data_IF_782043703891
#
_entry.id   IF_782043703891
#
_cell.length_a   1.000
_cell.length_b   1.000
_cell.length_c   1.000
_cell.angle_alpha   90.00
_cell.angle_beta   90.00
_cell.angle_gamma   90.00
#
_symmetry.space_group_name_H-M   'P 1'
#
loop_
_entity.id
_entity.type
_entity.pdbx_description
1 polymer ?
#
# COMPACT_ATOMS: atom_id res chain seq x y z
N UNK A 1 -21.73 57.50 13.36
CA UNK A 1 -23.20 57.40 12.96
C UNK A 1 -23.09 55.90 11.68
N UNK A 2 -23.83 54.75 12.07
CA UNK A 2 -25.59 54.51 12.19
C UNK A 2 -25.02 53.96 11.37
N UNK A 3 -26.13 53.02 11.31
CA UNK A 3 -27.04 52.11 10.04
C UNK A 3 -26.45 51.80 8.82
N UNK A 4 -27.10 51.13 8.12
CA UNK A 4 -28.03 49.39 8.11
C UNK A 4 -27.25 48.20 8.09
N UNK A 5 -27.64 47.37 6.88
CA UNK A 5 -27.95 45.82 6.89
C UNK A 5 -28.52 45.36 5.89
N UNK A 6 -28.33 43.92 5.51
CA UNK A 6 -29.01 43.22 4.88
C UNK A 6 -28.31 41.99 4.55
N UNK A 7 -28.33 41.04 5.13
CA UNK A 7 -29.19 40.21 5.13
C UNK A 7 -30.29 39.18 3.47
N UNK A 8 -29.35 38.11 3.15
CA UNK A 8 -30.31 37.15 2.24
C UNK A 8 -29.56 35.58 2.99
N UNK A 9 -30.79 35.30 3.88
CA UNK A 9 -30.58 33.64 4.48
C UNK A 9 -30.47 32.57 3.68
N UNK A 10 -30.30 31.76 3.58
CA UNK A 10 -30.84 30.44 2.25
C UNK A 10 -31.08 29.37 2.61
N UNK A 11 -31.64 28.99 3.52
CA UNK A 11 -31.82 27.55 4.24
C UNK A 11 -32.16 26.09 3.61
N UNK A 12 -31.99 25.13 3.24
CA UNK A 12 -32.47 23.80 3.40
C UNK A 12 -33.29 23.42 2.49
N UNK A 13 -32.84 22.42 1.64
CA UNK A 13 -34.27 21.39 0.93
C UNK A 13 -33.35 20.17 1.34
N UNK A 14 -34.46 19.03 2.17
CA UNK A 14 -34.08 17.94 2.69
C UNK A 14 -34.82 16.94 1.01
N UNK A 15 -34.12 16.00 1.13
CA UNK A 15 -34.60 15.36 -0.47
C UNK A 15 -35.46 14.15 0.81
N UNK A 16 -37.17 13.90 0.38
CA UNK A 16 -37.46 12.93 1.38
C UNK A 16 -37.88 11.60 0.29
N UNK A 17 -36.66 10.49 0.02
CA UNK A 17 -36.60 9.30 -0.33
C UNK A 17 -38.24 8.71 0.01
N UNK A 18 -39.20 8.61 -0.27
CA UNK A 18 -39.86 7.90 0.05
C UNK A 18 -40.13 6.29 -0.20
N UNK A 19 -40.73 5.24 0.45
CA UNK A 19 -40.63 3.73 0.39
C UNK A 19 -41.89 3.15 -0.05
N UNK A 20 -41.57 1.90 -0.72
CA UNK A 20 -42.58 0.95 -1.15
C UNK A 20 -42.46 -0.21 -0.68
N UNK A 21 -42.65 -1.52 -0.66
CA UNK A 21 -42.73 -2.74 -0.52
C UNK A 21 -43.27 -3.86 -1.41
N UNK A 22 -42.42 -4.55 -1.47
CA UNK A 22 -43.19 -5.90 -2.23
C UNK A 22 -42.79 -7.05 -1.17
N UNK A 23 -43.83 -8.45 -1.35
CA UNK A 23 -44.51 -9.31 -0.20
C UNK A 23 -44.50 -10.45 -0.83
N UNK A 24 -44.24 -11.79 -0.69
CA UNK A 24 -44.71 -12.88 -0.74
C UNK A 24 -43.48 -13.10 -1.29
N UNK A 25 -42.62 -15.12 -1.42
CA UNK A 25 -44.12 -15.95 -0.89
C UNK A 25 -43.11 -16.97 -0.78
N UNK A 26 -43.37 -17.51 0.60
CA UNK A 26 -43.05 -19.05 1.64
C UNK A 26 -42.60 -19.82 1.08
N UNK A 27 -41.69 -20.52 1.93
CA UNK A 27 -41.01 -21.99 2.45
C UNK A 27 -41.11 -22.17 3.49
N UNK A 28 -41.73 -23.11 4.19
CA UNK A 28 -41.74 -23.31 5.64
C UNK A 28 -40.45 -23.25 6.51
N UNK A 29 -40.56 -23.37 7.96
CA UNK A 29 -39.82 -23.84 9.13
C UNK A 29 -38.77 -24.55 9.70
N UNK A 30 -37.79 -23.56 10.02
CA UNK A 30 -37.63 -24.81 11.79
C UNK A 30 -36.61 -25.35 11.47
N UNK A 31 -35.35 -25.32 11.94
CA UNK A 31 -34.44 -25.49 12.77
C UNK A 31 -33.80 -24.19 13.62
N UNK A 32 -33.90 -23.63 14.92
CA UNK A 32 -33.06 -22.99 15.48
C UNK A 32 -32.55 -23.56 16.60
N UNK A 33 -30.90 -23.94 16.72
CA UNK A 33 -30.09 -23.86 17.66
C UNK A 33 -29.06 -23.05 18.03
N UNK A 34 -29.57 -21.90 18.96
CA UNK A 34 -29.20 -20.92 19.50
C UNK A 34 -28.21 -19.91 18.76
N UNK A 35 -27.81 -18.12 18.95
CA UNK A 35 -27.23 -17.79 18.41
C UNK A 35 -25.97 -18.19 19.20
N UNK A 36 -24.65 -19.06 18.66
CA UNK A 36 -23.30 -18.59 19.17
C UNK A 36 -22.31 -18.12 18.46
N UNK A 37 -22.06 -16.67 19.25
CA UNK A 37 -21.07 -16.01 19.06
C UNK A 37 -19.93 -16.12 18.40
N UNK A 38 -19.47 -16.17 17.13
CA UNK A 38 -18.54 -16.06 16.56
C UNK A 38 -18.54 -14.75 15.91
N UNK A 39 -17.93 -13.69 16.71
CA UNK A 39 -17.84 -12.65 16.29
C UNK A 39 -16.19 -12.80 17.05
N UNK A 40 -15.29 -13.49 15.84
CA UNK A 40 -14.02 -13.21 15.65
C UNK A 40 -13.52 -14.16 14.84
N UNK A 41 -14.04 -13.58 13.34
CA UNK A 41 -12.75 -14.31 11.74
C UNK A 41 -12.42 -12.58 11.57
N UNK A 42 -11.56 -11.95 12.28
CA UNK A 42 -9.81 -11.30 11.97
C UNK A 42 -9.40 -12.09 10.79
N UNK A 43 -10.00 -11.07 9.93
CA UNK A 43 -9.40 -11.56 8.47
C UNK A 43 -8.46 -10.46 8.19
N UNK A 44 -7.29 -10.73 9.26
CA UNK A 44 -5.89 -9.95 9.47
C UNK A 44 -5.68 -10.15 7.57
N UNK A 45 -5.91 -9.31 6.71
CA UNK A 45 -4.98 -8.70 5.80
C UNK A 45 -3.77 -8.52 6.16
N UNK A 46 -2.94 -9.61 6.32
CA UNK A 46 -1.24 -9.46 6.10
C UNK A 46 -0.94 -8.79 4.61
N UNK A 47 -0.76 -7.24 5.17
CA UNK A 47 0.13 -6.73 3.86
C UNK A 47 0.94 -7.16 3.05
N UNK A 48 0.48 -7.58 1.71
CA UNK A 48 2.11 -8.64 0.95
C UNK A 48 3.23 -7.52 1.24
N UNK A 49 4.15 -8.16 1.04
CA UNK A 49 5.81 -8.01 1.79
C UNK A 49 6.52 -8.49 0.74
N UNK A 50 8.12 -7.76 0.85
CA UNK A 50 9.04 -8.53 -0.16
C UNK A 50 10.26 -8.17 1.45
N UNK A 51 10.67 -9.61 1.29
CA UNK A 51 12.22 -9.97 1.96
C UNK A 51 13.04 -9.30 1.07
N UNK A 52 14.12 -8.24 1.07
CA UNK A 52 15.20 -7.78 0.49
C UNK A 52 16.13 -8.36 1.39
N UNK A 53 17.38 -8.91 0.87
CA UNK A 53 18.56 -9.22 1.23
C UNK A 53 19.84 -8.04 0.85
N UNK A 54 20.40 -7.57 1.74
CA UNK A 54 21.80 -6.86 0.68
C UNK A 54 22.86 -7.03 1.07
N UNK A 55 23.63 -6.92 0.14
CA UNK A 55 24.97 -7.66 0.44
C UNK A 55 26.17 -6.84 0.22
N UNK A 56 27.37 -6.29 1.37
CA UNK A 56 28.68 -5.85 1.15
C UNK A 56 29.70 -6.73 1.29
N UNK A 57 30.62 -6.54 1.63
CA UNK A 57 32.29 -7.14 0.95
C UNK A 57 32.28 -6.98 2.45
N UNK A 58 31.78 -7.12 3.91
CA UNK A 58 31.90 -6.99 5.09
C UNK A 58 31.02 -7.71 5.84
N UNK A 59 29.63 -8.29 5.24
CA UNK A 59 28.34 -8.82 5.40
C UNK A 59 27.31 -8.65 4.50
N UNK A 60 26.06 -9.08 5.63
CA UNK A 60 24.80 -9.41 4.65
C UNK A 60 23.89 -8.43 6.15
N UNK A 61 22.50 -7.95 5.57
CA UNK A 61 21.53 -7.85 6.34
C UNK A 61 20.24 -7.90 5.25
N UNK A 62 19.13 -8.44 6.16
CA UNK A 62 18.13 -8.15 5.12
C UNK A 62 16.67 -7.63 5.83
N UNK A 63 16.23 -7.03 4.77
CA UNK A 63 14.79 -5.77 5.29
C UNK A 63 14.18 -6.27 4.26
N UNK A 64 12.51 -6.56 4.99
CA UNK A 64 11.12 -6.22 4.91
C UNK A 64 10.38 -5.38 4.22
N UNK A 65 10.47 -4.90 3.36
CA UNK A 65 9.03 -3.80 2.78
C UNK A 65 7.51 -4.06 2.48
N UNK A 66 6.87 -3.25 3.13
CA UNK A 66 5.24 -3.55 2.96
C UNK A 66 5.31 -3.27 1.50
N UNK A 67 3.99 -3.71 0.81
CA UNK A 67 3.54 -3.29 -0.82
C UNK A 67 2.98 -2.29 -0.74
N UNK A 68 2.63 -1.23 -0.11
CA UNK A 68 2.17 -0.17 0.38
C UNK A 68 2.22 1.26 -0.66
N UNK A 69 3.24 1.58 -1.29
CA UNK A 69 4.12 2.29 -1.66
C UNK A 69 4.75 3.61 -0.98
N UNK A 70 4.50 3.57 0.33
CA UNK A 70 5.18 4.58 1.13
C UNK A 70 7.00 3.47 1.49
N UNK A 71 7.70 5.12 1.67
CA UNK A 71 8.73 5.25 1.91
C UNK A 71 9.64 4.64 3.57
N UNK A 72 10.41 3.61 3.64
CA UNK A 72 10.84 3.02 4.82
C UNK A 72 12.49 2.81 4.54
N UNK A 73 12.59 3.98 5.50
CA UNK A 73 14.25 4.38 5.62
C UNK A 73 15.16 2.81 5.80
N UNK A 74 16.39 2.94 5.12
CA UNK A 74 17.61 1.84 5.38
C UNK A 74 18.75 2.67 6.42
N UNK A 75 18.76 2.25 7.56
CA UNK A 75 19.54 2.72 8.38
C UNK A 75 21.02 1.98 8.75
N UNK A 76 21.28 0.99 7.65
CA UNK A 76 22.59 0.11 7.56
C UNK A 76 23.72 1.06 7.23
N UNK A 77 24.78 1.02 7.49
CA UNK A 77 26.06 1.46 7.13
C UNK A 77 26.56 1.38 5.98
N UNK A 78 25.68 -0.45 6.06
CA UNK A 78 26.42 -1.41 4.91
C UNK A 78 27.23 -0.84 3.73
N UNK A 79 28.02 -0.94 2.92
CA UNK A 79 28.52 -1.00 1.42
C UNK A 79 27.73 -1.79 0.54
N UNK A 80 27.03 -1.86 0.19
CA UNK A 80 26.04 -2.13 -0.72
C UNK A 80 26.51 -2.52 -1.66
N UNK A 81 26.83 -3.83 -2.77
CA UNK A 81 27.40 -4.00 -3.75
C UNK A 81 26.19 -5.28 -5.02
N UNK A 82 25.15 -5.99 -4.31
CA UNK A 82 24.36 -6.85 -4.50
C UNK A 82 22.83 -6.56 -3.59
N UNK A 83 22.07 -6.51 -4.04
CA UNK A 83 20.85 -6.42 -3.50
C UNK A 83 19.97 -8.05 -4.30
N UNK A 84 19.18 -8.90 -3.56
CA UNK A 84 18.54 -9.69 -3.89
C UNK A 84 17.11 -9.85 -2.82
N UNK A 85 16.11 -10.02 -3.73
CA UNK A 85 14.39 -10.43 -3.35
C UNK A 85 14.41 -11.51 -3.47
N UNK A 86 14.33 -11.90 -2.27
CA UNK A 86 13.90 -13.69 -2.39
C UNK A 86 12.69 -14.02 -2.57
N UNK A 87 11.60 -13.36 -1.92
CA UNK A 87 10.12 -13.60 -2.52
C UNK A 87 9.33 -12.56 -2.61
N UNK A 88 8.29 -12.15 -3.40
CA UNK A 88 7.41 -11.21 -2.97
C UNK A 88 6.81 -11.26 -4.25
N UNK A 89 5.34 -10.35 -4.57
CA UNK A 89 4.87 -10.41 -5.55
C UNK A 89 4.42 -8.61 -5.50
N UNK A 90 5.83 -7.87 -6.50
CA UNK A 90 5.71 -6.64 -6.40
C UNK A 90 6.85 -6.12 -7.24
N UNK A 91 6.79 -4.40 -6.88
CA UNK A 91 7.76 -3.84 -7.71
C UNK A 91 8.39 -2.95 -6.93
N UNK A 92 9.95 -3.30 -6.10
CA UNK A 92 10.20 -2.26 -5.61
C UNK A 92 11.53 -1.03 -6.13
N UNK A 93 11.89 -0.52 -5.18
CA UNK A 93 12.67 0.90 -5.50
C UNK A 93 13.75 0.67 -4.55
N UNK A 94 14.81 0.69 -4.40
CA UNK A 94 16.10 0.95 -3.89
C UNK A 94 16.47 2.51 -3.97
N UNK A 95 17.04 2.91 -2.92
CA UNK A 95 17.72 4.23 -3.40
C UNK A 95 19.06 4.15 -2.31
N UNK A 96 20.16 4.84 -3.07
CA UNK A 96 21.39 4.86 -2.40
C UNK A 96 21.63 6.58 -2.41
N UNK A 97 22.82 6.79 -0.88
CA UNK A 97 22.89 8.41 -0.86
C UNK A 97 23.63 8.76 -1.84
N UNK A 98 24.43 8.42 -2.86
CA UNK A 98 24.71 9.10 -4.23
C UNK A 98 23.70 9.04 -4.85
N UNK A 99 22.12 8.86 -5.11
CA UNK A 99 21.32 8.92 -5.92
C UNK A 99 21.37 7.45 -6.66
N UNK A 100 21.67 6.64 -6.43
CA UNK A 100 21.70 5.16 -7.24
C UNK A 100 20.30 4.41 -6.90
N UNK A 101 19.82 4.40 -8.06
CA UNK A 101 18.21 3.70 -7.95
C UNK A 101 18.73 2.31 -8.26
N UNK A 102 17.79 1.11 -7.75
CA UNK A 102 17.87 -0.36 -8.04
C UNK A 102 16.27 -0.55 -7.96
N UNK A 103 15.89 -0.95 -8.81
CA UNK A 103 14.73 -1.82 -9.24
C UNK A 103 14.96 -3.07 -9.26
N UNK A 104 13.38 -3.71 -8.31
CA UNK A 104 13.63 -4.83 -8.24
C UNK A 104 12.20 -5.42 -8.43
N UNK A 105 12.62 -6.57 -9.28
CA UNK A 105 10.77 -6.96 -9.94
C UNK A 105 10.46 -8.77 -9.27
N UNK A 106 9.49 -9.20 -8.31
CA UNK A 106 9.84 -10.62 -8.61
C UNK A 106 11.10 -10.84 -7.78
N UNK A 107 11.24 -12.52 -7.40
CA UNK A 107 12.62 -12.70 -7.42
C UNK A 107 13.83 -12.50 -8.47
N UNK A 108 14.92 -11.07 -7.41
CA UNK A 108 16.16 -11.14 -8.42
C UNK A 108 16.97 -10.81 -7.63
N UNK A 109 18.42 -10.58 -8.86
CA UNK A 109 19.38 -10.25 -7.64
C UNK A 109 20.80 -9.16 -8.79
N UNK A 110 20.32 -8.15 -8.52
CA UNK A 110 20.81 -6.93 -9.02
C UNK A 110 22.06 -6.61 -8.13
N UNK A 111 22.98 -6.20 -9.16
CA UNK A 111 24.57 -5.18 -8.77
C UNK A 111 24.25 -3.58 -8.72
N UNK A 112 24.76 -3.06 -7.59
CA UNK A 112 24.77 -2.12 -7.35
C UNK A 112 26.47 -1.40 -7.00
N UNK A 113 26.27 -0.61 -8.59
CA UNK A 113 27.81 0.21 -9.13
C UNK A 113 27.96 1.19 -9.23
N UNK A 114 28.67 2.26 -8.70
CA UNK A 114 29.74 2.28 -7.31
C UNK A 114 29.02 1.73 -6.48
N UNK A 115 29.37 0.94 -5.83
CA UNK A 115 28.85 -0.27 -4.47
C UNK A 115 28.52 0.95 -3.27
N UNK A 116 27.49 1.26 -2.45
CA UNK A 116 27.30 2.15 -1.30
C UNK A 116 26.37 1.92 -0.50
N UNK A 117 26.26 3.01 0.60
CA UNK A 117 25.20 2.91 1.53
C UNK A 117 23.55 2.78 0.88
N UNK A 118 22.49 2.39 1.08
CA UNK A 118 21.59 2.22 0.91
C UNK A 118 20.40 3.28 1.46
N UNK A 119 19.72 4.04 1.71
CA UNK A 119 18.78 5.15 2.00
C UNK A 119 17.69 5.07 2.40
N UNK A 120 16.58 4.83 1.65
CA UNK A 120 15.40 3.93 1.71
C UNK A 120 15.02 3.31 0.73
N UNK A 121 14.14 2.29 0.76
CA UNK A 121 13.40 1.77 0.11
C UNK A 121 11.75 1.64 -0.11
N UNK A 122 10.68 1.31 -1.58
CA UNK A 122 9.33 1.49 -0.93
C UNK A 122 9.02 0.55 -2.22
N UNK A 123 8.02 -0.37 -1.68
CA UNK A 123 7.32 -1.32 -2.87
C UNK A 123 6.18 -1.36 -2.91
N UNK A 124 5.51 -1.61 -4.23
CA UNK A 124 4.25 -1.34 -4.73
C UNK A 124 3.72 -2.43 -5.63
N UNK A 125 2.50 -2.47 -6.04
CA UNK A 125 1.75 -3.91 -6.36
C UNK A 125 1.93 -3.81 -7.81
N UNK A 126 2.81 -5.06 -8.09
CA UNK A 126 3.13 -5.05 -9.53
C UNK A 126 1.65 -4.72 -10.56
N UNK A 127 1.86 -3.60 -11.04
CA UNK A 127 0.79 -3.76 -11.83
C UNK A 127 0.70 -4.70 -12.75
N UNK A 128 -0.94 -5.37 -12.99
CA UNK A 128 -1.17 -6.35 -14.03
C UNK A 128 -0.62 -5.44 -15.64
N UNK A 129 0.09 -6.09 -16.53
CA UNK A 129 0.25 -5.67 -17.99
C UNK A 129 -0.63 -5.07 -18.56
N UNK A 130 -0.66 -3.25 -18.94
CA UNK A 130 -1.77 -2.51 -18.96
C UNK A 130 -1.66 -1.42 -18.42
N UNK A 131 -1.74 -1.50 -17.26
CA UNK A 131 -2.07 -0.40 -16.43
C UNK A 131 -0.56 0.33 -16.47
N UNK A 132 -0.19 1.88 -16.58
CA UNK A 132 0.66 2.70 -16.34
C UNK A 132 1.66 2.51 -15.35
N UNK A 133 2.76 2.58 -15.11
CA UNK A 133 3.41 2.75 -13.95
C UNK A 133 4.02 3.95 -13.20
N UNK A 134 3.54 3.67 -11.82
CA UNK A 134 3.05 5.15 -11.44
C UNK A 134 4.34 5.56 -10.52
N UNK A 135 5.59 4.68 -10.76
CA UNK A 135 6.95 5.43 -10.48
C UNK A 135 7.18 6.26 -11.69
N UNK A 136 6.88 6.26 -12.83
CA UNK A 136 6.97 7.52 -14.04
C UNK A 136 6.57 8.44 -13.71
N UNK A 137 5.44 8.62 -13.10
CA UNK A 137 4.56 10.37 -13.18
C UNK A 137 4.77 11.04 -11.79
N UNK A 138 5.59 10.60 -11.07
CA UNK A 138 5.96 11.51 -9.77
C UNK A 138 7.05 12.26 -10.36
N UNK A 139 8.07 11.87 -11.56
CA UNK A 139 9.21 12.99 -11.71
C UNK A 139 8.94 13.11 -13.35
N UNK A 140 7.76 13.91 -13.34
CA UNK A 140 7.48 14.60 -14.90
C UNK A 140 7.20 15.91 -14.13
N UNK A 141 6.58 16.04 -13.41
CA UNK A 141 6.28 18.29 -13.09
C UNK A 141 7.76 18.82 -12.31
#
# INVERSE_FOLDING_TARGET
MQFLALSTLLTFLLGLAHSAPINGTSYPETVNPTPTSTMHSRHNYDTPSVSITFYGASGSFQQTFPVDGAIYEITNELTISRIVADSGSGVCVINGYHNSYTRLEGPCDEKVYPAQVQAWGACYTALAEGQGDPAYDEFST
#
